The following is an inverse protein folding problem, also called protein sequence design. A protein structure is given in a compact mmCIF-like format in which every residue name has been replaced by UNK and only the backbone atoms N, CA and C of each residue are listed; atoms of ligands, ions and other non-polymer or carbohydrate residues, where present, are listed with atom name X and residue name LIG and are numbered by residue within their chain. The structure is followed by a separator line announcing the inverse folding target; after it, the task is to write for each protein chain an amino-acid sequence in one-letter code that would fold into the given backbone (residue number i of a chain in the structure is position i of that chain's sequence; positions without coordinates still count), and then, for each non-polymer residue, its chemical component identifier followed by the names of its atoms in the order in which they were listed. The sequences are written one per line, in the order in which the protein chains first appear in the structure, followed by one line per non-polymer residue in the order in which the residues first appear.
data_IF_754507043386
#
_entry.id   IF_754507043386
#
_cell.length_a   1.000
_cell.length_b   1.000
_cell.length_c   1.000
_cell.angle_alpha   90.00
_cell.angle_beta   90.00
_cell.angle_gamma   90.00
#
_symmetry.space_group_name_H-M   'P 1'
#
loop_
_entity.id
_entity.type
_entity.pdbx_description
1 polymer ?
#
# COMPACT_ATOMS: atom_id res chain seq x y z
N UNK A 1 -7.25 -8.59 -14.95
CA UNK A 1 -6.13 -7.90 -16.37
C UNK A 1 -5.52 -6.82 -15.71
N UNK A 2 -5.53 -6.44 -14.56
CA UNK A 2 -4.80 -5.32 -14.06
C UNK A 2 -3.76 -5.61 -13.17
N UNK A 3 -3.74 -7.03 -12.98
CA UNK A 3 -2.28 -7.38 -12.26
C UNK A 3 -2.81 -7.97 -10.54
N UNK A 4 -3.88 -7.59 -9.82
CA UNK A 4 -4.28 -7.67 -8.59
C UNK A 4 -5.07 -9.10 -8.55
N UNK A 5 -4.34 -9.96 -8.53
CA UNK A 5 -4.32 -11.79 -8.56
C UNK A 5 -3.20 -11.86 -7.84
N UNK A 6 -3.37 -13.16 -6.55
CA UNK A 6 -3.04 -13.66 -5.83
C UNK A 6 -1.40 -14.03 -6.19
N UNK A 7 -1.12 -14.50 -7.24
CA UNK A 7 -0.27 -14.94 -8.00
C UNK A 7 0.89 -13.89 -8.33
N UNK A 8 0.41 -12.47 -8.81
CA UNK A 8 1.47 -11.82 -8.31
C UNK A 8 1.19 -10.64 -7.22
N UNK A 9 0.45 -10.35 -6.42
CA UNK A 9 0.38 -9.50 -5.05
C UNK A 9 0.68 -10.68 -3.68
N UNK A 10 0.75 -11.59 -3.77
CA UNK A 10 0.50 -12.67 -2.41
C UNK A 10 2.46 -12.64 -2.61
N UNK A 11 3.24 -12.36 -1.43
CA UNK A 11 4.51 -12.52 -0.88
C UNK A 11 4.82 -14.27 -1.23
N UNK A 12 6.12 -14.26 -2.32
CA UNK A 12 6.62 -15.58 -2.51
C UNK A 12 6.90 -16.27 -0.91
N UNK A 13 7.45 -15.42 -0.28
CA UNK A 13 8.06 -15.55 1.01
C UNK A 13 7.64 -15.73 2.76
N UNK A 14 6.83 -16.28 2.41
CA UNK A 14 6.46 -16.52 3.89
C UNK A 14 6.15 -17.85 4.60
N UNK A 15 6.61 -19.19 3.78
CA UNK A 15 6.78 -20.78 4.71
C UNK A 15 8.28 -20.80 4.91
N UNK A 16 8.66 -19.87 6.27
CA UNK A 16 9.96 -20.48 6.50
C UNK A 16 9.92 -22.11 7.13
N UNK A 17 8.95 -22.93 6.30
CA UNK A 17 8.58 -24.46 6.47
C UNK A 17 8.81 -24.70 5.10
N UNK A 18 9.94 -23.65 4.15
CA UNK A 18 9.99 -24.45 2.54
C UNK A 18 11.40 -23.69 3.06
N UNK A 19 12.97 -24.63 3.13
CA UNK A 19 13.83 -24.23 3.05
C UNK A 19 14.31 -23.95 1.22
N UNK A 20 13.12 -24.34 0.19
CA UNK A 20 13.58 -24.24 -1.16
C UNK A 20 12.74 -23.19 -1.53
N UNK A 21 12.70 -21.84 -0.90
CA UNK A 21 12.27 -20.60 -1.55
C UNK A 21 12.71 -19.93 -2.14
N UNK A 22 12.97 -20.08 -3.51
CA UNK A 22 13.86 -19.58 -4.80
C UNK A 22 12.77 -19.34 -5.81
N UNK A 23 11.44 -19.52 -5.27
CA UNK A 23 10.86 -19.24 -6.22
C UNK A 23 10.12 -17.77 -6.17
N UNK A 24 10.92 -17.32 -7.51
CA UNK A 24 11.14 -15.99 -7.86
C UNK A 24 9.58 -16.36 -8.51
N UNK A 25 8.52 -15.08 -8.45
CA UNK A 25 7.55 -15.05 -9.68
C UNK A 25 7.35 -15.20 -11.33
N UNK A 26 6.49 -16.16 -11.99
CA UNK A 26 7.17 -16.46 -13.45
C UNK A 26 6.86 -14.99 -13.99
N UNK A 27 7.33 -14.95 -15.28
CA UNK A 27 6.89 -13.56 -16.29
C UNK A 27 5.31 -13.99 -16.52
N UNK A 28 5.11 -12.36 -16.35
CA UNK A 28 3.84 -12.69 -16.42
C UNK A 28 3.07 -11.46 -17.40
N UNK A 29 2.08 -11.33 -18.01
CA UNK A 29 1.45 -10.95 -18.81
C UNK A 29 -0.07 -9.79 -18.58
N UNK A 30 0.61 -8.56 -18.57
CA UNK A 30 -0.44 -7.92 -17.97
C UNK A 30 -1.37 -7.01 -18.91
N UNK A 31 -3.07 -7.35 -19.02
CA UNK A 31 -4.19 -6.27 -20.00
C UNK A 31 -4.29 -4.74 -18.98
N UNK A 32 -3.73 -3.81 -19.16
CA UNK A 32 -4.19 -2.43 -19.07
C UNK A 32 -5.37 -1.71 -19.83
N UNK A 33 -6.72 -1.76 -18.83
CA UNK A 33 -7.62 -1.04 -20.49
C UNK A 33 -7.32 0.36 -19.86
N UNK A 34 -6.91 1.48 -21.05
CA UNK A 34 -7.34 2.87 -20.86
C UNK A 34 -8.75 3.41 -21.41
N UNK A 35 -9.12 3.14 -20.38
CA UNK A 35 -10.49 4.56 -20.81
C UNK A 35 -10.13 6.09 -21.01
N UNK A 36 -11.01 6.32 -22.47
CA UNK A 36 -11.27 7.43 -22.83
C UNK A 36 -12.96 7.99 -22.93
N UNK A 37 -12.87 9.30 -23.53
CA UNK A 37 -14.44 9.54 -23.89
C UNK A 37 -14.74 8.72 -24.82
N UNK A 38 -13.95 8.87 -26.38
CA UNK A 38 -14.64 7.76 -27.19
C UNK A 38 -14.57 6.00 -27.19
N UNK A 39 -14.21 5.68 -25.69
CA UNK A 39 -14.15 4.03 -25.71
C UNK A 39 -15.63 3.98 -24.89
N UNK A 40 -16.52 4.74 -24.31
CA UNK A 40 -17.97 4.70 -24.01
C UNK A 40 -19.14 3.95 -24.43
N UNK A 41 -18.99 4.49 -26.05
CA UNK A 41 -19.40 3.87 -27.19
C UNK A 41 -19.03 4.64 -28.12
N UNK A 42 -19.61 3.16 -29.28
CA UNK A 42 -19.54 3.52 -30.73
C UNK A 42 -19.78 4.42 -31.25
N UNK A 43 -20.55 5.27 -31.11
CA UNK A 43 -21.23 6.48 -32.04
C UNK A 43 -20.03 7.97 -30.86
N UNK A 44 -19.18 7.37 -30.31
CA UNK A 44 -18.12 8.86 -29.86
C UNK A 44 -17.00 7.95 -30.35
N UNK A 45 -16.89 7.35 -31.11
CA UNK A 45 -15.53 6.70 -31.84
C UNK A 45 -15.00 8.34 -32.61
N UNK A 46 -13.46 8.30 -32.38
CA UNK A 46 -12.61 9.30 -33.01
C UNK A 46 -12.44 8.91 -34.77
N UNK A 47 -12.99 10.05 -35.04
CA UNK A 47 -13.25 9.52 -36.97
C UNK A 47 -11.76 10.13 -37.00
N UNK A 48 -11.15 9.29 -37.10
CA UNK A 48 -9.23 9.19 -37.96
C UNK A 48 -9.63 9.72 -39.47
N UNK A 49 -10.42 9.14 -39.99
CA UNK A 49 -10.63 10.04 -41.48
C UNK A 49 -11.05 11.34 -41.30
N UNK A 50 -11.56 12.16 -40.88
CA UNK A 50 -11.76 13.38 -40.68
C UNK A 50 -10.48 13.96 -40.11
N UNK A 51 -9.66 13.83 -40.03
CA UNK A 51 -8.27 14.00 -38.75
C UNK A 51 -6.76 14.17 -39.35
N UNK A 52 -7.28 14.51 -41.33
CA UNK A 52 -6.20 13.69 -42.57
C UNK A 52 -4.27 14.81 -42.02
N UNK A 53 -5.10 16.18 -41.33
CA UNK A 53 -4.02 16.97 -40.79
C UNK A 53 -3.72 17.23 -39.42
N UNK A 54 -3.88 16.39 -39.12
CA UNK A 54 -3.92 16.05 -37.24
C UNK A 54 -3.36 14.97 -36.98
N UNK A 55 -1.89 14.65 -35.98
CA UNK A 55 -1.69 13.47 -35.41
C UNK A 55 -2.11 13.67 -34.16
N UNK A 56 -2.77 12.34 -33.73
CA UNK A 56 -2.78 11.71 -32.71
C UNK A 56 -1.90 10.59 -31.68
N UNK A 57 -1.17 11.21 -31.11
CA UNK A 57 -0.53 10.70 -30.11
C UNK A 57 -0.88 10.35 -29.01
N UNK A 58 -0.05 8.89 -28.58
CA UNK A 58 -0.42 8.31 -27.01
C UNK A 58 0.72 8.12 -26.43
N UNK A 59 1.21 9.12 -25.34
CA UNK A 59 2.22 9.37 -24.75
C UNK A 59 2.48 8.42 -23.19
N UNK A 60 2.91 7.20 -23.23
CA UNK A 60 2.87 6.50 -21.53
C UNK A 60 4.59 6.55 -21.34
N UNK A 61 4.68 7.10 -19.93
CA UNK A 61 5.56 7.46 -18.83
C UNK A 61 5.48 6.23 -18.00
N UNK A 62 6.18 5.37 -17.83
CA UNK A 62 6.61 3.92 -16.94
C UNK A 62 7.08 4.03 -16.06
N UNK A 63 6.74 4.11 -14.39
CA UNK A 63 8.02 3.94 -13.49
C UNK A 63 8.93 3.32 -13.64
N UNK A 64 10.15 3.63 -12.34
CA UNK A 64 11.20 2.43 -12.29
C UNK A 64 10.53 1.41 -11.55
N UNK A 65 11.30 0.52 -11.78
CA UNK A 65 10.56 -0.67 -11.78
C UNK A 65 11.04 -1.26 -10.39
N UNK A 66 12.22 -0.89 -9.91
CA UNK A 66 11.94 -0.61 -7.84
C UNK A 66 10.79 -0.11 -7.41
N UNK A 67 10.09 0.92 -7.89
CA UNK A 67 8.84 1.18 -7.44
C UNK A 67 7.39 0.02 -7.42
N UNK A 68 7.58 -0.84 -8.56
CA UNK A 68 6.62 -1.63 -8.88
C UNK A 68 6.58 -2.96 -8.50
N UNK A 69 7.42 -3.36 -6.77
CA UNK A 69 6.85 -4.47 -6.47
C UNK A 69 7.57 -4.49 -5.19
N UNK A 70 7.23 -5.45 -4.01
CA UNK A 70 7.31 -5.09 -2.59
C UNK A 70 8.29 -6.88 -2.76
N UNK A 71 9.38 -6.35 -1.48
CA UNK A 71 10.23 -7.27 -1.39
C UNK A 71 10.87 -6.76 -0.34
N UNK A 72 12.11 -8.12 0.61
CA UNK A 72 12.61 -8.12 1.73
C UNK A 72 14.35 -7.57 1.09
N UNK A 73 14.49 -6.88 2.56
CA UNK A 73 15.78 -6.54 2.24
C UNK A 73 16.62 -7.36 1.35
N UNK A 74 16.87 -8.61 1.78
CA UNK A 74 17.22 -9.40 1.84
C UNK A 74 17.39 -10.08 -0.05
N UNK A 75 16.14 -10.20 -0.52
CA UNK A 75 15.77 -10.14 -1.76
C UNK A 75 16.57 -8.95 -2.76
N UNK A 76 16.35 -7.80 -2.33
CA UNK A 76 17.03 -6.72 -2.70
C UNK A 76 18.82 -6.80 -2.92
N UNK A 77 19.16 -7.17 -1.60
CA UNK A 77 20.46 -7.58 -1.88
C UNK A 77 20.82 -8.20 -3.06
N UNK A 78 20.54 -9.52 -3.33
CA UNK A 78 21.03 -10.48 -4.03
C UNK A 78 20.27 -10.37 -5.68
N UNK A 79 19.00 -9.83 -6.10
CA UNK A 79 17.99 -10.03 -6.84
C UNK A 79 18.42 -9.59 -8.28
N UNK A 80 18.00 -10.39 -9.15
CA UNK A 80 18.31 -9.64 -10.12
C UNK A 80 17.67 -8.71 -10.79
N UNK A 81 17.69 -7.78 -12.51
CA UNK A 81 17.39 -6.75 -12.39
C UNK A 81 15.57 -6.65 -13.23
N UNK A 82 15.15 -6.75 -12.70
CA UNK A 82 13.46 -6.41 -13.37
C UNK A 82 13.16 -5.84 -14.82
N UNK A 83 13.41 -6.44 -15.92
CA UNK A 83 13.14 -5.22 -16.96
C UNK A 83 11.73 -6.10 -17.79
N UNK A 84 11.08 -5.02 -18.30
CA UNK A 84 10.11 -5.34 -19.51
C UNK A 84 9.67 -6.03 -20.35
N UNK A 85 9.92 -6.91 -21.07
CA UNK A 85 10.41 -7.59 -22.13
C UNK A 85 9.46 -7.20 -23.61
N UNK A 86 8.47 -6.75 -23.37
CA UNK A 86 7.50 -6.15 -24.42
C UNK A 86 6.56 -5.33 -23.99
N UNK A 87 5.94 -4.19 -24.90
CA UNK A 87 5.08 -3.55 -24.54
C UNK A 87 4.48 -2.86 -26.16
N UNK A 88 3.17 -3.71 -25.86
CA UNK A 88 2.16 -3.05 -27.62
C UNK A 88 0.79 -2.21 -26.82
N UNK A 89 0.75 -1.58 -27.73
CA UNK A 89 -0.85 -0.74 -27.29
C UNK A 89 -1.73 -1.55 -28.46
N UNK A 90 -2.61 -2.11 -28.08
CA UNK A 90 -4.21 -2.65 -28.56
C UNK A 90 -4.91 -1.16 -29.14
N UNK A 91 -5.26 -1.42 -30.30
CA UNK A 91 -6.61 -0.35 -30.66
C UNK A 91 -7.20 -1.07 -31.78
N UNK A 92 -8.59 -0.64 -31.49
CA UNK A 92 -9.91 -1.44 -32.25
C UNK A 92 -10.14 -0.56 -33.48
N UNK A 93 -10.02 -0.63 -34.76
CA UNK A 93 -10.49 0.41 -35.85
C UNK A 93 -11.87 0.30 -36.45
N UNK A 94 -12.69 0.90 -36.33
CA UNK A 94 -13.69 0.61 -37.10
C UNK A 94 -13.78 0.81 -38.82
N UNK A 95 -13.67 0.18 -39.93
CA UNK A 95 -13.90 0.39 -41.11
C UNK A 95 -15.01 0.66 -41.93
N UNK A 96 -15.10 1.64 -42.56
CA UNK A 96 -16.17 2.58 -42.83
C UNK A 96 -16.61 1.89 -44.65
N UNK A 97 -17.58 2.02 -45.38
CA UNK A 97 -17.49 1.43 -46.57
C UNK A 97 -17.39 3.21 -47.34
N UNK A 98 -17.35 2.76 -48.38
CA UNK A 98 -17.21 3.92 -49.50
C UNK A 98 -17.89 5.08 -49.20
N UNK A 99 -18.90 4.97 -49.50
CA UNK A 99 -19.91 6.09 -49.30
C UNK A 99 -19.40 6.79 -47.75
N UNK A 100 -19.92 5.96 -46.89
CA UNK A 100 -20.14 6.47 -45.70
C UNK A 100 -18.68 6.83 -44.98
N UNK A 101 -17.98 6.66 -45.94
CA UNK A 101 -15.84 7.33 -45.62
C UNK A 101 -16.06 8.38 -46.08
N UNK A 102 -16.30 8.77 -47.39
CA UNK A 102 -16.51 9.98 -47.91
C UNK A 102 -17.48 11.14 -47.14
N UNK A 103 -18.82 10.80 -46.49
CA UNK A 103 -19.39 11.71 -45.87
C UNK A 103 -18.85 12.08 -44.67
N UNK A 104 -18.12 11.09 -43.57
CA UNK A 104 -17.02 11.17 -43.10
C UNK A 104 -16.15 12.39 -42.74
N UNK A 105 -15.54 12.38 -44.20
CA UNK A 105 -14.51 12.59 -44.26
C UNK A 105 -14.59 14.30 -44.76
N UNK A 106 -15.82 14.66 -45.29
CA UNK A 106 -16.32 15.97 -45.87
C UNK A 106 -16.91 16.68 -44.80
N UNK A 107 -17.65 16.20 -43.79
CA UNK A 107 -18.84 16.43 -42.93
C UNK A 107 -17.80 17.25 -41.70
N UNK A 108 -18.76 18.03 -41.17
CA UNK A 108 -18.02 18.62 -40.15
C UNK A 108 -18.74 18.12 -39.06
N UNK A 109 -17.78 17.48 -38.12
CA UNK A 109 -18.46 16.85 -36.58
C UNK A 109 -17.99 17.73 -35.71
N UNK A 110 -18.81 17.37 -34.46
CA UNK A 110 -18.80 18.45 -33.02
C UNK A 110 -19.25 16.81 -32.75
N UNK A 111 -18.35 16.92 -31.88
CA UNK A 111 -18.61 16.26 -30.15
C UNK A 111 -18.66 16.87 -28.65
N UNK A 112 -19.63 16.32 -28.16
CA UNK A 112 -19.42 16.64 -26.87
C UNK A 112 -18.20 15.65 -26.10
N UNK A 113 -17.39 16.18 -25.54
CA UNK A 113 -15.90 15.20 -25.24
C UNK A 113 -16.02 15.94 -23.35
N UNK A 114 -15.34 14.26 -22.74
CA UNK A 114 -15.19 14.58 -21.28
C UNK A 114 -13.49 14.84 -21.01
N UNK A 115 -12.96 15.38 -20.84
CA UNK A 115 -11.23 15.76 -20.42
C UNK A 115 -10.92 15.35 -18.55
N UNK A 116 -9.66 14.58 -18.70
CA UNK A 116 -9.86 15.17 -16.99
C UNK A 116 -8.54 16.13 -17.30
N UNK A 117 -8.92 16.71 -15.61
CA UNK A 117 -7.57 17.84 -15.22
C UNK A 117 -7.39 17.62 -14.19
N UNK A 118 -6.19 17.50 -14.07
CA UNK A 118 -5.16 17.21 -12.71
C UNK A 118 -4.18 18.82 -12.92
N UNK A 119 -4.19 19.43 -11.51
CA UNK A 119 -3.52 20.55 -11.55
C UNK A 119 -1.98 20.29 -10.79
N UNK A 120 -1.97 18.97 -10.90
CA UNK A 120 -0.21 18.76 -10.02
C UNK A 120 -0.57 17.73 -8.35
N UNK A 121 0.43 17.99 -7.95
CA UNK A 121 0.35 17.16 -6.37
C UNK A 121 0.76 18.12 -5.56
N UNK A 122 -0.20 18.17 -4.77
CA UNK A 122 0.28 19.46 -3.49
C UNK A 122 0.41 18.57 -1.83
N UNK A 123 1.77 18.98 -1.81
CA UNK A 123 2.30 18.87 -0.62
C UNK A 123 0.99 18.89 0.89
N UNK A 124 1.34 18.08 1.73
CA UNK A 124 0.27 18.27 3.31
C UNK A 124 1.38 18.50 3.87
N UNK A 125 0.39 20.03 4.46
CA UNK A 125 1.58 20.79 5.03
C UNK A 125 1.54 20.40 6.95
N UNK A 126 1.92 20.71 7.71
CA UNK A 126 2.00 20.15 9.57
C UNK A 126 0.77 20.77 10.30
N UNK A 127 -0.21 21.02 9.35
CA UNK A 127 -1.33 21.45 9.95
C UNK A 127 -2.54 20.51 9.59
N UNK A 128 -2.95 20.58 10.70
CA UNK A 128 -4.54 19.47 11.08
C UNK A 128 -5.63 19.73 9.61
N UNK A 129 -5.22 21.28 8.85
CA UNK A 129 -6.26 21.83 8.03
C UNK A 129 -4.76 21.95 6.63
N UNK A 130 -5.54 21.74 5.35
CA UNK A 130 -4.73 22.63 4.23
C UNK A 130 -5.85 23.29 3.34
N UNK A 131 -5.62 24.12 2.84
CA UNK A 131 -6.55 24.74 1.98
C UNK A 131 -5.55 24.60 0.24
N UNK A 132 -6.32 23.51 -0.50
CA UNK A 132 -6.12 23.53 -1.99
C UNK A 132 -6.93 24.19 -2.63
N UNK A 133 -6.16 24.99 -3.79
CA UNK A 133 -6.45 25.89 -4.62
C UNK A 133 -7.20 25.35 -5.85
N UNK A 134 -7.91 25.28 -6.37
CA UNK A 134 -8.68 24.44 -7.28
C UNK A 134 -8.73 25.25 -8.48
N UNK A 135 -7.27 25.22 -9.53
CA UNK A 135 -7.78 25.87 -10.48
C UNK A 135 -7.51 25.22 -12.26
N UNK A 136 -8.94 24.81 -11.75
CA UNK A 136 -9.78 23.98 -13.14
C UNK A 136 -10.35 24.71 -13.64
N UNK A 137 -10.53 24.52 -15.10
CA UNK A 137 -11.31 25.61 -16.11
C UNK A 137 -12.33 24.62 -16.81
N UNK A 138 -13.10 25.24 -17.33
CA UNK A 138 -14.65 24.93 -17.97
C UNK A 138 -15.94 24.20 -17.28
N UNK A 139 -16.70 23.48 -17.65
CA UNK A 139 -17.92 23.31 -16.52
C UNK A 139 -17.26 21.80 -16.15
N UNK A 140 -17.15 21.35 -15.03
CA UNK A 140 -16.69 20.40 -14.44
C UNK A 140 -17.74 19.56 -13.70
N UNK A 141 -18.05 18.25 -14.01
CA UNK A 141 -19.40 17.49 -13.54
C UNK A 141 -18.98 17.32 -11.76
N UNK A 142 -17.79 16.66 -11.87
CA UNK A 142 -16.95 16.18 -10.30
C UNK A 142 -15.65 16.52 -10.25
N UNK A 143 -15.51 16.64 -8.86
CA UNK A 143 -14.40 16.84 -8.51
C UNK A 143 -13.83 15.30 -7.61
N UNK A 144 -12.60 15.07 -7.88
CA UNK A 144 -12.29 13.56 -6.77
C UNK A 144 -10.92 13.97 -6.21
N UNK A 145 -10.85 13.59 -5.29
CA UNK A 145 -9.45 13.66 -4.50
C UNK A 145 -8.89 12.53 -3.85
N UNK A 146 -7.62 12.24 -3.62
CA UNK A 146 -7.17 10.89 -2.97
C UNK A 146 -5.42 12.04 -1.85
N UNK A 147 -5.81 11.37 -1.12
CA UNK A 147 -4.42 11.41 -0.44
C UNK A 147 -3.10 10.14 -0.79
N UNK A 148 -2.13 10.32 -0.75
CA UNK A 148 -1.00 9.48 -0.66
C UNK A 148 -0.16 9.65 0.49
N UNK A 149 0.11 8.69 0.92
CA UNK A 149 1.14 8.98 2.25
C UNK A 149 2.11 8.38 1.96
N UNK A 150 3.21 9.31 2.10
CA UNK A 150 4.98 8.93 1.70
C UNK A 150 5.59 7.65 2.27
N UNK A 151 4.93 7.30 3.80
CA UNK A 151 5.15 5.91 4.59
C UNK A 151 4.73 4.72 3.60
N UNK A 152 4.15 4.87 2.44
CA UNK A 152 3.97 3.52 1.30
C UNK A 152 4.49 4.02 0.05
N UNK A 153 5.20 4.67 -0.02
CA UNK A 153 6.32 4.95 -1.12
C UNK A 153 7.21 4.88 -1.26
N UNK A 154 8.03 3.53 -0.37
CA UNK A 154 9.16 2.83 0.06
C UNK A 154 9.82 2.39 1.38
N UNK A 155 8.13 2.92 2.00
CA UNK A 155 8.79 2.51 3.38
C UNK A 155 9.11 1.16 4.18
N UNK A 156 9.84 0.63 5.01
CA UNK A 156 10.05 -0.04 5.29
C UNK A 156 9.25 -1.19 6.69
N UNK A 157 8.32 -2.19 6.28
CA UNK A 157 7.74 -3.13 7.22
C UNK A 157 8.13 -4.31 8.01
N UNK A 158 7.48 -4.23 8.84
CA UNK A 158 7.82 -6.16 8.94
C UNK A 158 7.10 -7.04 8.64
N UNK A 159 5.98 -6.86 8.02
CA UNK A 159 4.88 -7.55 7.34
C UNK A 159 4.06 -6.97 5.81
N UNK A 160 3.84 -7.63 4.73
CA UNK A 160 2.88 -6.99 4.30
C UNK A 160 1.85 -8.42 3.13
N UNK A 161 0.46 -8.30 3.46
CA UNK A 161 0.08 -9.14 2.56
C UNK A 161 -1.19 -8.75 1.85
N UNK A 162 -1.34 -8.10 0.90
CA UNK A 162 -2.53 -7.76 0.34
C UNK A 162 -3.56 -8.87 -0.10
N UNK A 163 -3.45 -9.92 0.09
CA UNK A 163 -4.46 -10.95 -0.17
C UNK A 163 -5.26 -11.37 1.24
N UNK A 164 -4.29 -11.09 2.50
CA UNK A 164 -4.98 -11.82 3.57
C UNK A 164 -4.08 -11.21 5.06
N UNK A 165 -5.02 -10.15 5.13
CA UNK A 165 -4.86 -9.34 6.12
C UNK A 165 -4.41 -9.76 7.78
N UNK A 166 -4.95 -11.04 8.07
CA UNK A 166 -5.17 -12.27 9.10
C UNK A 166 -4.19 -12.90 9.35
N UNK A 167 -3.82 -13.17 7.90
CA UNK A 167 -2.56 -13.75 7.74
C UNK A 167 -1.09 -13.18 7.79
N UNK A 168 -1.16 -12.07 7.63
CA UNK A 168 -0.37 -10.80 7.77
C UNK A 168 -0.10 -10.70 9.34
N UNK A 169 -0.99 -10.65 10.14
CA UNK A 169 -1.06 -10.11 11.80
C UNK A 169 -0.43 -11.83 12.35
N UNK A 170 -0.98 -12.44 11.63
CA UNK A 170 -0.32 -14.27 12.17
C UNK A 170 1.69 -14.51 12.04
N UNK A 171 1.60 -13.71 11.00
CA UNK A 171 2.98 -13.97 10.56
C UNK A 171 3.99 -12.82 11.34
N UNK A 172 3.66 -11.15 11.41
CA UNK A 172 3.53 -10.51 12.04
C UNK A 172 4.22 -11.14 13.73
N UNK A 173 3.01 -11.64 14.42
CA UNK A 173 3.05 -12.43 15.58
C UNK A 173 4.08 -13.23 15.52
N UNK A 174 4.37 -14.19 14.50
CA UNK A 174 5.77 -15.17 14.79
C UNK A 174 6.43 -14.30 14.46
N UNK A 175 7.42 -13.25 13.80
CA UNK A 175 8.37 -12.78 13.96
C UNK A 175 8.88 -11.79 15.07
N UNK A 176 7.79 -11.75 15.42
CA UNK A 176 8.06 -10.98 16.98
C UNK A 176 7.94 -12.21 17.96
N UNK A 177 7.48 -13.22 18.06
CA UNK A 177 8.31 -14.21 19.09
C UNK A 177 9.64 -14.90 18.23
N UNK A 178 9.86 -15.17 17.38
CA UNK A 178 11.45 -15.14 16.97
C UNK A 178 12.31 -14.36 17.13
N UNK A 179 11.80 -13.07 16.96
CA UNK A 179 13.17 -12.17 17.08
C UNK A 179 13.49 -11.57 18.79
N UNK A 180 12.66 -12.36 19.31
CA UNK A 180 13.07 -12.35 21.06
C UNK A 180 14.00 -13.50 21.57
N UNK A 181 14.63 -13.62 20.32
CA UNK A 181 15.57 -14.97 20.49
C UNK A 181 17.05 -14.49 20.42
N UNK A 182 17.93 -14.97 20.56
CA UNK A 182 19.25 -14.49 20.00
C UNK A 182 19.81 -15.45 18.95
N UNK A 183 19.60 -15.10 18.24
CA UNK A 183 20.05 -16.15 16.53
C UNK A 183 21.10 -15.49 15.78
N UNK A 184 22.07 -16.46 15.08
CA UNK A 184 23.01 -15.89 14.04
C UNK A 184 21.95 -15.64 12.52
N UNK A 185 22.87 -15.33 11.67
CA UNK A 185 22.44 -14.90 10.48
C UNK A 185 22.17 -15.80 9.55
N UNK A 186 21.51 -17.56 10.36
CA UNK A 186 21.17 -18.52 9.62
C UNK A 186 19.49 -18.93 10.36
N UNK A 187 19.66 -18.38 11.29
CA UNK A 187 18.48 -18.85 12.05
C UNK A 187 18.33 -19.31 13.63
N UNK A 188 19.77 -20.05 13.78
CA UNK A 188 20.01 -21.22 14.61
C UNK A 188 20.40 -20.12 15.81
N UNK A 189 20.27 -20.77 17.19
CA UNK A 189 21.30 -20.31 18.60
C UNK A 189 22.71 -20.29 17.87
N UNK A 190 23.04 -18.71 18.69
CA UNK A 190 24.24 -18.09 18.95
C UNK A 190 24.46 -19.22 20.09
N UNK A 191 25.72 -19.95 20.15
CA UNK A 191 27.09 -20.41 20.58
C UNK A 191 27.19 -19.66 22.05
N UNK A 192 26.84 -20.37 23.33
CA UNK A 192 27.50 -19.33 24.33
C UNK A 192 29.00 -19.87 24.82
N UNK A 193 29.58 -19.06 25.65
CA UNK A 193 31.32 -19.13 25.99
C UNK A 193 30.84 -20.31 26.90
N UNK A 194 31.85 -21.43 26.83
CA UNK A 194 31.98 -22.35 27.86
C UNK A 194 31.80 -22.18 29.41
N UNK A 195 31.78 -20.88 29.83
CA UNK A 195 32.15 -20.20 31.37
C UNK A 195 31.28 -20.48 32.16
N UNK A 196 30.06 -20.36 31.66
CA UNK A 196 28.74 -19.96 32.31
C UNK A 196 27.97 -21.32 33.06
N UNK A 197 28.56 -21.84 34.04
CA UNK A 197 27.92 -22.60 34.62
C UNK A 197 26.17 -23.10 35.23
N UNK A 198 25.67 -23.87 34.56
CA UNK A 198 24.64 -24.28 34.46
C UNK A 198 23.06 -23.64 35.29
N UNK A 199 23.38 -22.38 35.68
CA UNK A 199 22.01 -21.17 36.02
C UNK A 199 22.61 -19.75 35.12
N UNK A 200 21.06 -19.49 34.72
CA UNK A 200 20.77 -18.84 33.88
C UNK A 200 21.86 -16.99 34.02
N UNK A 201 22.26 -16.72 33.11
CA UNK A 201 23.39 -15.43 33.08
C UNK A 201 22.87 -14.70 31.77
N UNK A 202 22.89 -12.59 32.58
CA UNK A 202 22.55 -12.00 31.52
C UNK A 202 24.01 -11.38 31.23
N UNK A 203 23.75 -11.05 30.05
CA UNK A 203 24.96 -10.60 29.21
C UNK A 203 24.73 -9.23 29.15
N UNK A 204 25.72 -8.28 28.96
CA UNK A 204 25.48 -7.12 29.09
C UNK A 204 25.20 -6.37 27.72
N UNK A 205 24.67 -7.11 26.87
CA UNK A 205 23.80 -6.86 25.60
C UNK A 205 22.88 -6.49 25.74
N UNK A 206 21.70 -7.19 26.68
CA UNK A 206 20.75 -7.35 27.63
C UNK A 206 20.17 -8.63 27.07
N UNK A 207 20.70 -9.69 26.37
CA UNK A 207 20.01 -10.89 26.35
C UNK A 207 20.67 -11.73 27.81
N UNK A 208 19.27 -12.56 27.53
CA UNK A 208 19.45 -13.17 29.26
C UNK A 208 19.38 -14.26 28.60
N UNK A 209 20.69 -15.40 29.02
CA UNK A 209 20.84 -17.21 28.47
C UNK A 209 20.13 -17.62 29.69
N UNK A 210 19.11 -18.11 29.78
CA UNK A 210 18.27 -19.22 30.60
C UNK A 210 18.82 -20.88 29.59
N UNK A 211 19.04 -21.40 30.96
CA UNK A 211 19.03 -23.08 30.91
C UNK A 211 17.77 -23.71 30.93
N UNK A 212 17.76 -24.52 29.68
CA UNK A 212 16.55 -24.78 29.51
C UNK A 212 16.39 -26.53 29.73
N UNK A 213 15.28 -26.54 31.21
CA UNK A 213 15.33 -28.07 31.59
C UNK A 213 14.16 -28.93 31.55
N UNK A 214 13.78 -29.56 30.85
CA UNK A 214 12.38 -30.37 30.53
C UNK A 214 12.11 -31.29 31.66
N UNK A 215 12.66 -31.67 32.74
CA UNK A 215 12.35 -32.14 33.75
C UNK A 215 11.89 -30.95 34.87
N UNK A 216 12.40 -30.13 34.98
CA UNK A 216 12.28 -28.68 35.59
C UNK A 216 11.66 -27.39 34.60
N UNK A 217 10.55 -27.38 34.33
CA UNK A 217 10.18 -26.13 33.56
C UNK A 217 9.66 -25.24 34.85
N UNK A 218 10.60 -24.59 35.23
CA UNK A 218 10.42 -23.23 36.13
C UNK A 218 9.65 -22.00 35.49
N UNK A 219 8.92 -22.18 34.17
CA UNK A 219 7.59 -21.28 33.66
C UNK A 219 6.74 -22.53 32.99
N UNK A 220 5.39 -21.76 32.52
CA UNK A 220 4.66 -22.36 32.08
C UNK A 220 5.17 -22.81 30.56
N UNK A 221 4.94 -24.25 30.11
CA UNK A 221 5.72 -24.36 28.99
C UNK A 221 5.80 -23.51 27.81
N UNK A 222 6.70 -22.80 27.65
CA UNK A 222 7.34 -21.89 26.37
C UNK A 222 7.68 -22.58 25.27
N UNK A 223 8.33 -23.63 25.80
CA UNK A 223 8.70 -24.45 24.93
C UNK A 223 8.41 -26.09 24.81
N UNK A 224 8.17 -26.67 23.85
CA UNK A 224 8.44 -27.75 23.23
C UNK A 224 9.42 -28.29 22.09
N UNK A 225 9.48 -29.61 22.29
CA UNK A 225 10.91 -30.49 21.47
C UNK A 225 10.36 -31.02 20.46
N UNK A 226 10.99 -30.44 19.04
CA UNK A 226 10.63 -31.61 17.85
C UNK A 226 10.79 -33.27 18.03
N UNK A 227 11.51 -34.10 18.78
CA UNK A 227 11.52 -35.56 19.13
C UNK A 227 12.04 -35.67 20.54
N UNK A 228 12.51 -36.86 20.56
CA UNK A 228 12.67 -37.16 22.18
C UNK A 228 14.28 -37.26 22.05
N UNK A 229 14.87 -37.45 21.06
CA UNK A 229 16.40 -37.21 21.04
C UNK A 229 17.11 -35.65 21.37
N UNK A 230 16.34 -34.47 21.13
CA UNK A 230 16.26 -33.43 21.06
C UNK A 230 16.07 -32.79 22.51
N UNK A 231 14.65 -33.77 22.97
CA UNK A 231 14.54 -33.62 24.41
C UNK A 231 15.56 -33.93 25.63
N UNK A 232 15.93 -35.25 24.50
CA UNK A 232 16.92 -35.39 25.64
C UNK A 232 18.82 -34.98 25.61
N UNK A 233 18.84 -34.07 24.69
CA UNK A 233 20.22 -33.23 24.71
C UNK A 233 19.69 -32.28 25.36
N UNK A 234 18.46 -31.52 25.76
CA UNK A 234 18.07 -30.34 27.05
C UNK A 234 17.83 -31.10 28.06
N UNK A 235 17.58 -32.44 28.55
CA UNK A 235 17.81 -32.86 29.79
C UNK A 235 19.01 -32.76 30.67
N UNK A 236 19.61 -32.53 29.91
CA UNK A 236 21.62 -32.53 31.42
C UNK A 236 20.92 -31.18 31.59
N UNK A 237 20.20 -30.20 31.33
CA UNK A 237 20.52 -28.84 31.78
C UNK A 237 21.11 -27.75 31.79
N UNK A 238 22.58 -28.20 30.55
CA UNK A 238 23.45 -27.41 30.66
C UNK A 238 23.40 -26.29 29.39
N UNK A 239 22.30 -26.89 28.49
CA UNK A 239 22.24 -25.70 27.52
C UNK A 239 21.01 -24.45 27.06
N UNK A 240 21.99 -23.16 27.30
CA UNK A 240 21.53 -22.03 27.54
C UNK A 240 21.11 -21.39 26.26
N UNK A 241 19.72 -20.95 26.09
CA UNK A 241 19.26 -20.03 25.12
C UNK A 241 19.41 -19.00 25.14
N UNK A 242 19.89 -18.18 24.55
CA UNK A 242 19.50 -16.67 24.63
C UNK A 242 18.02 -15.99 24.10
N UNK A 243 17.73 -15.35 25.01
CA UNK A 243 16.62 -14.43 25.25
C UNK A 243 16.58 -12.88 25.15
N UNK A 244 15.77 -12.48 24.75
CA UNK A 244 16.13 -10.70 24.80
C UNK A 244 15.43 -10.48 26.35
N UNK A 245 16.40 -9.45 26.95
CA UNK A 245 16.01 -9.67 28.58
C UNK A 245 14.71 -8.71 28.89
N UNK A 246 13.93 -9.19 29.88
CA UNK A 246 12.05 -8.93 29.96
C UNK A 246 12.05 -7.35 30.07
N UNK A 247 12.90 -6.83 30.81
CA UNK A 247 13.26 -4.99 30.91
C UNK A 247 13.88 -4.57 29.77
N UNK A 248 14.05 -5.10 28.56
CA UNK A 248 14.69 -4.21 27.23
C UNK A 248 13.42 -4.23 26.37
N UNK A 249 13.38 -3.04 25.89
CA UNK A 249 12.17 -3.29 24.12
C UNK A 249 12.48 -4.16 23.24
N UNK A 250 10.93 -4.49 22.89
CA UNK A 250 11.90 -5.23 21.72
C UNK A 250 11.57 -4.38 20.13
N UNK A 251 10.53 -4.15 20.24
CA UNK A 251 9.80 -3.06 19.40
C UNK A 251 9.11 -2.17 19.54
N UNK A 252 9.61 -0.78 20.33
CA UNK A 252 8.57 -0.18 21.14
C UNK A 252 8.75 1.74 20.69
N UNK A 253 7.68 1.72 20.73
CA UNK A 253 7.29 3.83 20.83
C UNK A 253 7.43 4.55 22.36
N UNK A 254 7.88 5.56 22.24
CA UNK A 254 7.59 6.18 23.57
C UNK A 254 6.71 6.17 24.43
N UNK A 255 5.37 6.42 23.42
CA UNK A 255 3.91 6.38 23.98
C UNK A 255 3.08 5.38 24.12
N UNK A 256 3.44 4.17 23.21
CA UNK A 256 3.00 2.90 23.07
C UNK A 256 3.37 2.14 23.61
N UNK A 257 2.74 0.61 24.11
CA UNK A 257 2.56 -0.78 24.41
C UNK A 257 4.00 -1.12 23.14
N UNK A 258 4.97 -1.55 23.97
CA UNK A 258 6.08 -2.57 23.45
C UNK A 258 5.15 -3.84 22.21
N UNK A 259 5.10 -4.04 20.93
CA UNK A 259 5.02 -4.66 20.23
C UNK A 259 4.87 -6.42 21.04
N UNK A 260 5.93 -6.71 21.48
CA UNK A 260 6.32 -7.81 22.11
C UNK A 260 4.91 -8.06 23.19
N UNK A 261 4.10 -7.15 24.23
CA UNK A 261 3.10 -7.10 24.94
C UNK A 261 2.27 -8.03 24.58
N UNK A 262 2.29 -7.48 23.11
CA UNK A 262 0.98 -8.20 22.26
C UNK A 262 0.57 -9.61 21.86
N UNK A 263 1.65 -9.86 21.84
CA UNK A 263 1.62 -11.91 21.42
C UNK A 263 2.34 -12.25 22.24
N UNK A 264 1.94 -13.70 22.27
CA UNK A 264 2.73 -15.24 23.06
C UNK A 264 2.01 -16.00 22.39
N UNK A 265 3.11 -17.23 22.62
CA UNK A 265 3.55 -18.66 21.47
C UNK A 265 4.04 -19.54 22.53
N UNK A 266 3.89 -20.77 21.99
CA UNK A 266 4.92 -21.66 22.54
C UNK A 266 5.84 -21.51 21.06
N UNK A 267 7.23 -22.28 21.25
CA UNK A 267 8.22 -22.37 20.51
C UNK A 267 8.57 -23.90 20.56
N UNK A 268 8.80 -24.63 19.59
CA UNK A 268 9.39 -25.58 19.39
C UNK A 268 10.36 -25.56 18.63
N UNK A 269 11.07 -26.25 19.82
CA UNK A 269 13.41 -26.09 19.50
C UNK A 269 13.40 -27.59 18.70
N UNK A 270 14.49 -27.51 17.64
CA UNK A 270 14.67 -28.54 17.26
C UNK A 270 16.17 -28.52 16.96
N UNK A 271 16.53 -29.43 16.94
CA UNK A 271 18.04 -29.90 17.07
C UNK A 271 18.40 -30.88 15.71
N UNK A 272 19.35 -30.19 14.71
CA UNK A 272 19.50 -31.05 13.48
C UNK A 272 20.78 -31.70 14.02
N UNK A 273 20.93 -33.08 14.28
CA UNK A 273 21.87 -33.87 14.67
C UNK A 273 22.68 -34.49 13.64
N UNK A 274 21.64 -33.89 12.38
CA UNK A 274 22.90 -34.27 10.81
C UNK A 274 24.16 -33.45 10.29
N UNK A 275 23.81 -32.22 11.02
CA UNK A 275 24.27 -30.93 10.53
C UNK A 275 25.03 -30.56 12.19
N UNK A 276 26.17 -30.78 12.69
CA UNK A 276 26.90 -30.41 13.49
C UNK A 276 26.15 -30.30 14.71
N UNK A 277 24.81 -30.33 15.32
CA UNK A 277 24.06 -30.44 16.03
C UNK A 277 23.66 -28.70 16.08
N UNK A 278 22.97 -29.22 14.94
CA UNK A 278 22.68 -27.14 15.39
C UNK A 278 20.90 -26.95 15.92
N UNK A 279 21.00 -25.73 16.86
CA UNK A 279 19.97 -25.74 17.17
C UNK A 279 19.09 -24.41 16.49
N UNK A 280 17.76 -24.59 16.53
CA UNK A 280 16.70 -23.26 16.02
C UNK A 280 15.46 -23.63 16.43
N UNK A 281 15.17 -21.94 16.36
CA UNK A 281 13.39 -22.34 16.85
C UNK A 281 12.38 -22.40 16.23
N UNK A 282 11.05 -22.68 15.90
CA UNK A 282 10.25 -22.15 15.65
C UNK A 282 8.73 -22.23 16.16
N UNK A 283 7.86 -21.16 15.71
CA UNK A 283 6.85 -21.09 16.14
C UNK A 283 5.34 -22.33 15.76
N UNK A 284 5.39 -23.18 17.47
CA UNK A 284 4.59 -24.37 17.08
C UNK A 284 2.82 -23.51 16.89
N UNK A 285 2.84 -22.81 18.02
CA UNK A 285 1.66 -22.27 18.47
C UNK A 285 1.63 -20.61 19.04
N UNK A 286 0.94 -19.77 18.02
CA UNK A 286 0.18 -18.40 19.06
C UNK A 286 -0.62 -18.89 19.86
N UNK A 287 -0.38 -18.38 21.62
CA UNK A 287 -1.65 -18.57 22.71
C UNK A 287 -1.84 -16.93 22.58
N UNK A 288 -1.39 -15.75 21.99
CA UNK A 288 -2.24 -14.67 21.82
C UNK A 288 -1.80 -13.67 20.82
N UNK A 289 -2.74 -13.05 20.10
CA UNK A 289 -2.32 -12.27 18.90
C UNK A 289 -3.08 -11.16 19.01
N UNK A 290 -2.81 -10.24 19.98
CA UNK A 290 -3.37 -9.04 20.28
C UNK A 290 -2.81 -7.40 18.85
N UNK A 291 -2.38 -7.53 18.06
CA UNK A 291 -1.70 -7.26 17.21
C UNK A 291 -3.29 -6.56 15.89
N UNK A 292 -3.00 -5.20 16.38
CA UNK A 292 -4.11 -5.04 15.21
C UNK A 292 -2.99 -4.42 14.13
N UNK A 293 -4.09 -3.92 12.40
CA UNK A 293 -3.90 -3.59 11.77
C UNK A 293 -2.94 -2.36 11.36
N UNK A 294 -3.57 -1.44 12.11
CA UNK A 294 -2.41 0.26 12.76
C UNK A 294 -1.24 -0.06 13.40
N UNK A 295 -0.82 -1.42 14.09
CA UNK A 295 0.74 -1.87 14.39
C UNK A 295 1.65 -2.40 12.92
N UNK A 296 0.69 -3.07 12.14
CA UNK A 296 1.52 -3.34 10.84
C UNK A 296 1.60 -2.37 9.74
N UNK A 297 0.92 -1.26 10.53
CA UNK A 297 1.03 0.15 9.30
C UNK A 297 1.53 0.96 9.51
N UNK A 298 2.79 0.92 10.47
CA UNK A 298 3.73 1.96 11.40
C UNK A 298 5.53 1.02 10.57
N UNK A 299 6.06 2.01 9.89
CA UNK A 299 7.26 1.67 8.96
C UNK A 299 8.39 1.36 10.31
N UNK A 300 9.18 0.44 10.34
CA UNK A 300 10.57 0.04 11.13
C UNK A 300 11.21 1.16 11.83
N UNK A 301 11.18 2.85 10.66
CA UNK A 301 11.96 3.11 11.50
C UNK A 301 11.46 4.76 12.06
N UNK A 302 10.01 4.63 12.26
CA UNK A 302 9.03 5.05 13.26
C UNK A 302 9.00 4.45 14.61
N UNK A 303 10.37 3.14 14.78
CA UNK A 303 10.06 3.05 15.96
C UNK A 303 11.04 3.55 16.96
N UNK A 304 11.41 3.75 17.91
CA UNK A 304 11.91 4.39 19.04
C UNK A 304 13.62 3.39 19.43
N UNK A 305 12.51 1.76 19.44
CA UNK A 305 13.71 1.04 20.20
C UNK A 305 13.41 -0.15 18.86
N UNK A 306 14.17 -0.92 18.41
CA UNK A 306 14.31 -2.00 18.06
C UNK A 306 15.55 -2.69 17.87
N UNK A 307 14.97 -3.72 18.98
CA UNK A 307 16.18 -4.78 19.55
C UNK A 307 15.60 -5.98 18.96
N UNK A 308 14.93 -6.08 17.55
CA UNK A 308 14.94 -7.45 17.27
C UNK A 308 16.03 -7.90 16.48
N UNK A 309 16.47 -9.46 16.49
CA UNK A 309 17.62 -9.90 16.40
C UNK A 309 18.04 -9.79 14.31
N UNK A 310 19.30 -9.91 14.50
CA UNK A 310 19.53 -9.42 13.22
C UNK A 310 18.90 -10.18 11.93
N UNK A 311 18.84 -11.29 12.02
CA UNK A 311 18.32 -12.57 11.02
C UNK A 311 16.75 -12.01 10.74
N UNK A 312 15.85 -11.47 11.86
CA UNK A 312 14.66 -11.15 11.89
C UNK A 312 14.45 -9.63 10.74
N UNK A 313 15.48 -8.91 11.31
CA UNK A 313 15.37 -7.96 10.45
C UNK A 313 15.52 -7.76 8.75
N UNK A 314 16.08 -8.58 8.76
CA UNK A 314 16.82 -9.12 6.91
C UNK A 314 15.20 -9.25 6.16
N UNK A 315 14.34 -10.01 7.10
CA UNK A 315 12.70 -10.23 6.41
C UNK A 315 11.93 -9.11 6.74
N UNK A 316 12.46 -7.59 6.76
CA UNK A 316 11.52 -6.38 6.67
C UNK A 316 11.33 -6.33 5.25
N UNK A 317 10.55 -6.02 4.88
CA UNK A 317 9.74 -5.95 3.45
C UNK A 317 9.71 -4.04 3.06
N UNK A 318 10.33 -3.78 2.06
CA UNK A 318 9.67 -2.06 1.46
C UNK A 318 8.48 -2.52 0.58
N UNK A 319 7.97 -1.63 0.83
CA UNK A 319 6.15 -1.31 0.35
C UNK A 319 6.26 -0.20 -0.66
N UNK A 320 5.55 -0.81 -1.57
CA UNK A 320 5.38 0.32 -2.64
C UNK A 320 3.79 -0.06 -2.82
N UNK A 321 2.97 1.11 -2.35
CA UNK A 321 1.21 0.80 -2.08
C UNK A 321 1.04 1.83 -3.42
N UNK A 322 0.74 2.64 -4.38
CA UNK A 322 0.66 3.63 -5.27
C UNK A 322 -0.91 3.59 -5.22
N UNK A 323 -1.59 2.39 -5.36
CA UNK A 323 -3.12 2.54 -5.04
C UNK A 323 -3.86 2.41 -3.60
N UNK A 324 -2.71 2.74 -2.75
CA UNK A 324 -3.23 2.93 -1.53
C UNK A 324 -3.80 4.55 -0.78
N UNK A 325 -5.02 4.51 -0.75
CA UNK A 325 -5.45 5.70 -0.53
C UNK A 325 -6.00 6.03 0.86
N UNK A 326 -5.81 5.14 0.99
CA UNK A 326 -6.40 4.70 2.84
C UNK A 326 -5.28 5.11 3.87
N UNK A 327 -5.51 5.54 4.92
CA UNK A 327 -4.42 5.79 5.92
C UNK A 327 -3.79 4.51 6.55
N UNK A 328 -4.04 3.40 6.75
CA UNK A 328 -3.55 1.84 7.12
C UNK A 328 -3.30 1.32 5.57
N UNK A 329 -2.11 0.44 6.27
CA UNK A 329 -1.27 -0.34 4.86
C UNK A 329 -2.23 -1.53 4.45
N UNK A 330 -3.49 -1.79 4.96
CA UNK A 330 -4.82 -2.63 4.25
C UNK A 330 -5.74 -1.23 3.28
N UNK A 331 -5.46 -0.45 3.18
CA UNK A 331 -6.11 0.45 2.52
C UNK A 331 -7.65 1.10 3.03
N UNK A 332 -7.35 0.94 4.01
CA UNK A 332 -8.62 1.13 5.32
C UNK A 332 -8.65 2.97 5.58
N UNK A 333 -9.94 3.12 6.43
CA UNK A 333 -9.73 4.21 6.71
C UNK A 333 -9.47 5.71 5.96
N UNK A 334 -10.33 6.23 5.66
CA UNK A 334 -9.81 7.63 4.81
C UNK A 334 -9.12 8.93 5.89
N UNK A 335 -7.63 8.81 5.58
CA UNK A 335 -6.83 9.92 5.98
C UNK A 335 -7.84 11.22 5.96
N UNK A 336 -8.57 11.87 5.20
CA UNK A 336 -9.55 13.00 5.17
C UNK A 336 -10.11 12.89 6.42
N UNK A 337 -10.64 13.89 7.41
CA UNK A 337 -11.47 13.45 8.76
C UNK A 337 -12.26 14.75 7.92
N UNK A 338 -12.18 15.86 7.63
CA UNK A 338 -13.33 16.56 7.43
C UNK A 338 -13.25 17.71 6.01
N UNK A 339 -14.18 17.86 4.96
CA UNK A 339 -13.87 18.63 3.81
C UNK A 339 -15.15 20.02 3.77
N UNK A 340 -14.53 20.55 3.17
CA UNK A 340 -15.18 22.37 2.84
C UNK A 340 -14.67 22.38 1.46
N UNK A 341 -16.23 22.62 0.75
CA UNK A 341 -16.01 23.14 -0.62
C UNK A 341 -16.24 24.86 -0.58
N UNK A 342 -15.45 25.39 -1.27
CA UNK A 342 -15.56 27.30 -1.10
C UNK A 342 -15.54 27.41 -2.79
N UNK A 343 -16.16 28.13 -3.19
CA UNK A 343 -16.43 28.97 -4.33
C UNK A 343 -16.83 30.77 -3.61
N UNK A 344 -15.75 31.34 -4.44
CA UNK A 344 -16.03 32.87 -4.13
C UNK A 344 -16.00 33.30 -2.43
N UNK A 345 -15.29 32.74 -1.62
CA UNK A 345 -15.28 32.66 -0.33
C UNK A 345 -16.60 32.69 0.49
N UNK A 346 -17.34 31.41 -0.58
CA UNK A 346 -18.47 31.43 -0.07
C UNK A 346 -18.58 29.73 0.38
N UNK A 347 -19.43 29.34 1.54
CA UNK A 347 -19.34 27.60 1.40
C UNK A 347 -20.26 26.99 0.97
N UNK A 348 -20.53 26.22 -0.18
CA UNK A 348 -20.95 25.05 -0.90
C UNK A 348 -21.90 24.24 -0.17
N UNK A 349 -21.47 23.97 0.88
CA UNK A 349 -22.09 23.21 1.83
C UNK A 349 -21.29 23.67 3.69
N UNK A 350 -22.16 22.88 4.19
CA UNK A 350 -22.03 22.82 5.50
C UNK A 350 -20.89 21.68 6.07
N UNK A 351 -19.82 21.83 6.50
CA UNK A 351 -18.32 20.91 6.70
C UNK A 351 -18.83 19.64 6.99
N UNK A 352 -18.45 18.25 6.22
CA UNK A 352 -18.85 17.20 6.09
C UNK A 352 -17.91 16.30 6.54
N UNK A 353 -17.98 15.37 6.96
CA UNK A 353 -16.91 13.91 7.23
C UNK A 353 -16.36 13.50 6.28
N UNK A 354 -15.22 12.94 6.11
CA UNK A 354 -14.59 12.50 4.86
C UNK A 354 -15.05 11.50 4.56
N UNK A 355 -15.71 10.40 5.40
CA UNK A 355 -17.00 9.71 5.11
C UNK A 355 -18.12 9.72 4.37
N UNK A 356 -18.13 11.25 4.44
CA UNK A 356 -19.79 11.47 3.51
C UNK A 356 -19.18 11.62 2.08
N UNK A 357 -18.05 11.80 1.93
CA UNK A 357 -17.75 12.16 0.28
C UNK A 357 -16.75 10.37 -0.48
N UNK A 358 -16.46 9.70 0.41
CA UNK A 358 -16.00 8.29 0.32
C UNK A 358 -17.50 7.76 0.69
N UNK A 359 -18.51 7.87 0.74
CA UNK A 359 -19.24 6.31 0.60
C UNK A 359 -20.45 7.17 0.39
N UNK A 360 -21.07 8.05 0.74
CA UNK A 360 -21.92 8.77 1.09
C UNK A 360 -22.29 9.38 -0.45
N UNK A 361 -21.56 10.31 -1.07
CA UNK A 361 -21.54 10.81 -2.12
C UNK A 361 -22.07 9.60 -3.30
N UNK A 362 -20.67 8.73 -3.04
CA UNK A 362 -20.68 7.54 -4.19
C UNK A 362 -21.75 6.67 -4.19
N UNK A 363 -22.78 6.62 -3.07
CA UNK A 363 -24.21 6.06 -2.79
C UNK A 363 -24.76 6.65 -3.59
N UNK A 364 -25.23 8.31 -3.29
CA UNK A 364 -26.15 8.79 -4.05
C UNK A 364 -26.12 8.69 -5.49
N UNK A 365 -24.93 8.68 -6.15
CA UNK A 365 -24.59 9.75 -7.51
C UNK A 365 -24.03 8.53 -8.67
N UNK A 366 -23.01 7.17 -7.88
CA UNK A 366 -22.54 6.57 -8.42
C UNK A 366 -23.43 5.12 -8.63
N UNK A 367 -21.88 3.74 -9.39
CA UNK A 367 -22.88 2.72 -9.15
C UNK A 367 -22.20 1.74 -8.58
N UNK A 368 -21.44 2.44 -7.79
CA UNK A 368 -20.35 1.80 -6.55
C UNK A 368 -19.74 2.55 -5.74
N UNK A 369 -19.46 2.01 -4.81
CA UNK A 369 -18.16 3.06 -3.79
C UNK A 369 -16.62 2.83 -3.84
N UNK A 370 -15.99 3.66 -3.99
CA UNK A 370 -14.68 3.86 -4.14
C UNK A 370 -13.97 3.07 -2.89
N UNK A 371 -12.94 2.55 -3.05
CA UNK A 371 -12.02 1.97 -2.28
C UNK A 371 -12.04 3.37 -0.97
N UNK A 372 -11.57 3.15 0.21
CA UNK A 372 -11.57 3.96 1.48
C UNK A 372 -10.60 4.85 1.13
N UNK A 373 -10.57 6.11 1.39
CA UNK A 373 -9.64 7.71 0.96
C UNK A 373 -9.93 8.03 -0.55
N UNK A 374 -10.88 7.54 -1.51
CA UNK A 374 -11.02 8.22 -2.27
C UNK A 374 -11.85 9.02 -2.31
N UNK A 375 -12.07 10.24 -2.72
CA UNK A 375 -13.18 11.27 -1.91
C UNK A 375 -13.61 11.50 -2.65
N UNK A 376 -15.21 11.62 -3.37
CA UNK A 376 -16.03 12.62 -4.47
C UNK A 376 -16.74 13.60 -3.85
N UNK A 377 -16.78 14.97 -5.11
CA UNK A 377 -17.63 15.72 -4.67
C UNK A 377 -18.21 15.69 -6.29
N UNK A 378 -19.96 15.38 -5.99
CA UNK A 378 -20.13 15.44 -7.30
C UNK A 378 -21.28 16.47 -7.55
N UNK A 379 -20.82 17.64 -8.87
CA UNK A 379 -22.03 18.28 -9.28
C UNK A 379 -23.44 18.38 -9.99
N UNK A 380 -23.14 17.06 -10.76
CA UNK A 380 -24.08 16.12 -11.41
C UNK A 380 -24.83 15.52 -10.65
N UNK A 381 -26.14 15.15 -11.15
CA UNK A 381 -27.21 14.39 -10.38
C UNK A 381 -26.48 12.98 -10.71
N UNK A 382 -25.96 12.27 -12.30
CA UNK A 382 -25.76 11.50 -13.08
C UNK A 382 -23.80 11.53 -13.73
N UNK A 383 -23.28 11.72 -12.85
CA UNK A 383 -21.25 12.05 -13.11
C UNK A 383 -20.97 10.55 -14.12
N UNK A 384 -21.97 9.82 -14.24
CA UNK A 384 -20.76 8.85 -14.82
C UNK A 384 -21.60 8.29 -16.75
N UNK A 385 -22.97 9.10 -16.46
CA UNK A 385 -23.36 9.63 -17.75
C UNK A 385 -22.74 10.88 -18.69
N UNK A 386 -22.37 10.33 -19.95
CA UNK A 386 -21.92 11.29 -20.73
C UNK A 386 -22.88 12.37 -20.71
N UNK A 387 -24.12 12.65 -20.90
CA UNK A 387 -25.20 13.84 -20.95
C UNK A 387 -24.33 14.44 -19.78
N UNK A 388 -24.61 15.74 -19.47
CA UNK A 388 -24.78 16.50 -18.71
C UNK A 388 -25.82 16.73 -18.12
N UNK A 389 -25.87 16.21 -16.44
CA UNK A 389 -27.24 16.51 -16.13
C UNK A 389 -27.20 17.93 -15.28
N UNK A 390 -25.90 18.29 -14.66
CA UNK A 390 -25.62 19.25 -13.57
C UNK A 390 -23.92 19.60 -13.72
N UNK A 391 -23.48 20.86 -13.52
CA UNK A 391 -22.16 21.00 -14.12
C UNK A 391 -21.74 22.16 -13.21
N UNK A 392 -20.73 22.29 -12.58
CA UNK A 392 -20.27 23.51 -11.77
C UNK A 392 -18.87 24.33 -12.64
N UNK A 393 -19.27 25.43 -13.50
CA UNK A 393 -18.78 26.65 -14.41
C UNK A 393 -17.03 26.80 -13.68
N UNK A 394 -16.21 26.16 -13.71
CA UNK A 394 -15.07 26.68 -12.75
C UNK A 394 -13.80 27.74 -13.63
N UNK A 395 -14.69 28.45 -15.10
CA UNK A 395 -13.79 29.34 -15.90
C UNK A 395 -14.78 30.52 -15.49
N UNK A 396 -15.48 30.24 -14.74
CA UNK A 396 -16.41 31.60 -14.06
C UNK A 396 -16.62 31.83 -12.51
N UNK A 397 -15.75 31.18 -12.09
CA UNK A 397 -15.34 31.21 -10.41
C UNK A 397 -14.35 32.07 -10.51
N UNK A 398 -14.28 32.74 -9.92
CA UNK A 398 -12.54 33.72 -9.35
C UNK A 398 -11.89 33.01 -8.39
N UNK A 399 -12.57 32.34 -7.51
CA UNK A 399 -11.55 31.86 -6.17
C UNK A 399 -12.69 30.48 -6.37
N UNK A 400 -11.86 29.42 -6.06
CA UNK A 400 -12.42 28.11 -5.61
C UNK A 400 -11.22 27.30 -4.80
N UNK A 401 -11.66 26.72 -3.34
CA UNK A 401 -10.66 26.48 -2.50
C UNK A 401 -11.42 24.83 -2.15
N UNK A 402 -10.68 23.92 -2.28
CA UNK A 402 -11.19 22.98 -0.90
C UNK A 402 -10.36 22.65 0.11
N UNK A 403 -10.73 22.70 1.21
CA UNK A 403 -10.81 22.64 2.45
C UNK A 403 -10.32 21.54 3.06
N UNK A 404 -9.58 20.80 3.72
CA UNK A 404 -9.68 19.67 4.17
C UNK A 404 -8.68 19.48 5.34
N UNK A 405 -9.47 18.57 6.28
CA UNK A 405 -9.28 18.70 7.63
C UNK A 405 -8.48 16.82 7.71
N UNK A 406 -7.56 16.73 8.57
CA UNK A 406 -6.68 15.54 8.84
C UNK A 406 -6.77 14.64 9.70
N UNK A 407 -7.02 13.13 9.88
CA UNK A 407 -7.40 12.72 11.01
C UNK A 407 -6.41 12.69 12.45
N UNK A 408 -4.90 13.64 11.99
CA UNK A 408 -3.81 13.66 12.47
C UNK A 408 -2.80 14.67 12.51
N UNK A 409 -2.98 15.81 13.62
CA UNK A 409 -2.25 16.00 14.18
C UNK A 409 -2.37 15.99 16.22
N UNK A 410 -1.43 15.66 16.76
CA UNK A 410 -0.97 15.79 18.45
C UNK A 410 -2.60 14.69 18.74
N UNK A 411 -2.04 13.86 19.61
CA UNK A 411 -2.92 12.82 20.73
C UNK A 411 -4.10 11.69 19.64
N UNK A 412 -4.01 11.63 19.00
CA UNK A 412 -4.28 10.43 18.25
C UNK A 412 -3.62 9.27 17.70
N UNK A 413 -3.65 7.89 17.96
CA UNK A 413 -3.30 6.50 17.66
C UNK A 413 -2.68 6.72 16.36
N UNK A 414 -2.80 7.32 15.06
CA UNK A 414 -2.52 7.38 13.58
C UNK A 414 -1.99 8.37 13.54
N UNK A 415 -1.17 9.29 14.01
CA UNK A 415 -0.22 10.51 14.06
C UNK A 415 0.78 9.98 13.45
N UNK A 416 1.21 8.86 13.98
CA UNK A 416 2.65 8.28 13.44
C UNK A 416 2.49 7.85 12.09
N UNK A 417 1.59 7.00 11.69
CA UNK A 417 1.10 6.58 10.31
C UNK A 417 1.26 8.10 9.39
N UNK A 418 0.66 8.94 10.02
CA UNK A 418 1.05 10.30 8.75
C UNK A 418 1.72 11.14 8.94
N UNK A 419 3.02 10.92 9.84
CA UNK A 419 3.69 11.85 10.44
C UNK A 419 4.85 12.04 9.42
N UNK A 420 4.70 11.75 8.13
CA UNK A 420 5.53 12.14 6.90
C UNK A 420 5.37 13.54 6.22
N UNK A 421 6.50 13.91 6.32
CA UNK A 421 6.30 15.09 5.30
C UNK A 421 6.31 15.20 3.65
N UNK A 422 6.56 13.27 3.17
CA UNK A 422 6.10 13.27 2.28
C UNK A 422 4.30 13.38 1.75
N UNK A 423 3.55 13.25 2.39
CA UNK A 423 2.40 12.90 2.71
C UNK A 423 1.44 14.14 1.27
N UNK A 424 0.90 13.17 0.57
CA UNK A 424 0.74 13.92 -1.16
C UNK A 424 -1.00 14.11 -1.20
N UNK A 425 -1.95 15.34 -1.89
CA UNK A 425 -2.67 14.74 -2.24
C UNK A 425 -3.05 15.18 -3.74
N UNK A 426 -4.10 14.30 -4.41
CA UNK A 426 -4.06 14.53 -5.86
C UNK A 426 -5.96 15.07 -6.05
N UNK A 427 -5.85 16.55 -6.68
CA UNK A 427 -7.11 16.63 -6.82
C UNK A 427 -7.35 16.32 -8.29
N UNK A 428 -8.53 15.78 -9.04
CA UNK A 428 -8.85 15.45 -10.02
C UNK A 428 -10.40 16.00 -10.45
N UNK A 429 -10.59 16.85 -11.47
CA UNK A 429 -12.04 17.00 -12.19
C UNK A 429 -12.39 16.76 -13.82
N UNK A 430 -13.68 15.90 -13.94
CA UNK A 430 -14.21 16.15 -15.25
C UNK A 430 -13.87 16.94 -15.59
N UNK A 431 -13.66 17.91 -16.57
CA UNK A 431 -14.42 18.66 -17.08
C UNK A 431 -15.39 18.69 -18.89
N UNK A 432 -15.85 19.45 -19.17
CA UNK A 432 -16.90 19.05 -20.09
C UNK A 432 -16.26 20.05 -21.29
N UNK A 433 -15.87 19.61 -22.58
CA UNK A 433 -15.65 20.52 -23.70
C UNK A 433 -16.28 19.91 -25.52
N UNK A 434 -16.22 20.60 -26.49
CA UNK A 434 -16.77 20.43 -27.55
C UNK A 434 -15.62 20.11 -28.31
N UNK A 435 -15.07 18.90 -29.09
CA UNK A 435 -14.15 18.61 -29.95
C UNK A 435 -14.62 19.19 -31.45
N UNK A 436 -14.42 19.88 -31.95
CA UNK A 436 -14.41 20.27 -33.57
C UNK A 436 -13.87 19.56 -34.45
N UNK A 437 -14.01 18.98 -35.71
CA UNK A 437 -13.60 18.66 -36.69
C UNK A 437 -13.86 19.55 -38.07
N UNK A 438 -13.53 19.99 -38.82
CA UNK A 438 -13.71 20.58 -39.77
C UNK A 438 -12.15 20.59 -40.69
N UNK A 439 -12.40 20.29 -42.15
CA UNK A 439 -11.25 20.57 -43.11
C UNK A 439 -10.45 19.52 -42.89
N UNK A 440 -10.28 18.49 -41.97
CA UNK A 440 -9.03 17.51 -42.03
C UNK A 440 -8.40 18.13 -40.53
N UNK A 441 -8.83 19.16 -39.59
CA UNK A 441 -8.01 19.41 -38.66
C UNK A 441 -9.60 19.05 -37.37
N UNK A 442 -8.97 18.90 -36.32
CA UNK A 442 -9.23 18.97 -35.11
C UNK A 442 -9.03 19.96 -33.81
N UNK A 443 -9.72 20.39 -33.37
CA UNK A 443 -9.68 21.15 -32.18
C UNK A 443 -10.87 21.45 -31.21
N UNK A 444 -10.43 21.77 -30.09
CA UNK A 444 -11.59 21.86 -28.81
C UNK A 444 -12.00 23.15 -29.40
N UNK A 445 -13.29 23.18 -29.17
CA UNK A 445 -13.95 24.55 -28.88
C UNK A 445 -13.50 25.73 -28.22
N UNK A 446 -13.11 25.29 -26.90
CA UNK A 446 -12.61 25.96 -25.64
C UNK A 446 -11.54 25.78 -25.94
N UNK A 447 -10.30 26.68 -25.49
CA UNK A 447 -8.93 26.38 -24.99
C UNK A 447 -8.91 27.07 -23.92
N UNK A 448 -8.22 26.68 -22.94
CA UNK A 448 -7.78 27.56 -21.54
C UNK A 448 -6.67 28.51 -22.05
#
# INVERSE_FOLDING_TARGET
MIGDVPELTSISTLSWDVPDNNLLKPAYVMFIPLQFYFCRNNGLALPLIALQYHQVKIYVRFRQSMQCYIASEAYKSGGESHEMEDTSLYVNYVYLDTEERRRFAQVSHEYLIEQLQFTGEDSIGNTNSCKYKLNFNHPCKALYWVVRLGIYEGGRFMVYDECDWERARENAAKLLLLAQYDLDQFGYFNEVAVNARDEAYTADDGIEYIGINPANPVEEPRYTFNDTATYSHYAEGCNLIGYLAPRVPLLKRVRELDLREKVSGIIRIFTDFENDDLTYPEVERITRNDLLIIDLSIPIDKYDDDNRCPYIREFDVYVWMLHNYGLLINGTVNPVSEVQLQLNGQDRQTRRSGFWHDTVEPYEHFTDTPRDGLNVYSFALNPEEHQPSCTCNFSRIDTANLNLWFHTFAGNRYADVFSDSDNKVFVFATNYNVLRIMSGMGGLAYSN
#
